data_IF_595823569161
#
_entry.id   IF_595823569161
#
_cell.length_a   1.000
_cell.length_b   1.000
_cell.length_c   1.000
_cell.angle_alpha   90.00
_cell.angle_beta   90.00
_cell.angle_gamma   90.00
#
_symmetry.space_group_name_H-M   'P 1'
#
loop_
_entity.id
_entity.type
_entity.pdbx_description
1 polymer ?
#
# COMPACT_ATOMS: atom_id res chain seq x y z
N UNK A 1 -13.00 -16.08 -11.02
CA UNK A 1 -12.77 -14.75 -10.55
C UNK A 1 -12.44 -14.88 -8.93
N UNK A 2 -11.07 -14.88 -8.71
CA UNK A 2 -11.17 -15.21 -7.09
C UNK A 2 -11.53 -13.56 -6.33
N UNK A 3 -11.99 -13.75 -5.69
CA UNK A 3 -12.83 -12.54 -4.46
C UNK A 3 -12.11 -12.55 -3.32
N UNK A 4 -10.91 -12.05 -3.74
CA UNK A 4 -9.59 -11.32 -3.06
C UNK A 4 -9.90 -10.37 -2.36
N UNK A 5 -10.32 -10.26 -1.05
CA UNK A 5 -10.38 -9.07 -0.09
C UNK A 5 -9.55 -9.34 0.91
N UNK A 6 -9.14 -7.73 1.23
CA UNK A 6 -8.81 -7.36 2.82
C UNK A 6 -9.66 -8.36 3.62
N UNK A 7 -9.44 -8.52 4.89
CA UNK A 7 -9.47 -9.90 5.84
C UNK A 7 -9.71 -8.67 7.18
N UNK A 8 -8.24 -8.32 6.90
CA UNK A 8 -8.06 -7.53 8.19
C UNK A 8 -6.70 -6.37 7.41
N UNK A 9 -6.43 -4.96 7.94
CA UNK A 9 -5.36 -4.04 7.56
C UNK A 9 -4.88 -3.63 9.02
N UNK A 10 -3.83 -3.60 9.36
CA UNK A 10 -2.97 -3.02 10.50
C UNK A 10 -2.02 -2.38 9.69
N UNK A 11 -1.82 -1.05 10.50
CA UNK A 11 -0.64 -0.10 10.23
C UNK A 11 0.24 0.11 11.58
N UNK A 12 1.26 -0.47 11.88
CA UNK A 12 2.22 -0.48 12.59
C UNK A 12 3.10 0.22 12.65
N UNK A 13 2.77 1.76 13.40
CA UNK A 13 4.04 2.68 13.73
C UNK A 13 5.06 2.63 13.58
N UNK A 14 5.37 1.87 15.13
CA UNK A 14 7.05 1.78 15.93
C UNK A 14 7.84 1.11 14.74
N UNK A 15 7.22 -0.75 13.77
CA UNK A 15 7.39 -1.51 13.06
C UNK A 15 7.99 -0.36 11.47
N UNK A 16 6.98 0.48 11.31
CA UNK A 16 6.54 1.64 10.30
C UNK A 16 6.48 0.33 9.11
N UNK A 17 5.40 -0.39 9.04
CA UNK A 17 5.41 -1.39 8.10
C UNK A 17 3.30 -1.72 8.30
N UNK A 18 2.87 -1.89 7.14
CA UNK A 18 1.42 -2.39 6.89
C UNK A 18 1.15 -3.85 6.88
N UNK A 19 0.44 -4.20 7.33
CA UNK A 19 0.08 -5.72 7.50
C UNK A 19 -1.73 -5.82 6.45
N UNK A 20 -1.49 -6.67 5.36
CA UNK A 20 -3.10 -7.05 4.96
C UNK A 20 -2.91 -8.87 5.14
N UNK A 21 -4.27 -8.81 5.78
CA UNK A 21 -4.36 -10.37 5.66
C UNK A 21 -5.54 -10.59 5.05
N UNK A 22 -5.93 -11.68 4.02
CA UNK A 22 -6.59 -11.41 3.06
C UNK A 22 -7.28 -12.36 3.15
N UNK A 23 -8.48 -12.75 2.37
CA UNK A 23 -9.58 -14.06 3.28
C UNK A 23 -9.45 -15.25 2.24
N UNK A 24 -8.11 -15.21 1.81
CA UNK A 24 -7.47 -16.66 1.66
C UNK A 24 -6.68 -17.25 2.21
N UNK A 25 -6.29 -16.81 3.67
CA UNK A 25 -5.63 -16.88 3.76
C UNK A 25 -3.91 -16.29 3.67
N UNK A 26 -3.70 -15.46 3.10
CA UNK A 26 -2.60 -14.92 2.77
C UNK A 26 -2.34 -13.57 3.30
N UNK A 27 -0.93 -13.52 3.51
CA UNK A 27 -0.48 -12.32 4.66
C UNK A 27 0.43 -11.68 3.66
N UNK A 28 0.35 -10.54 3.65
CA UNK A 28 1.08 -9.36 3.02
C UNK A 28 1.62 -8.64 4.08
N UNK A 29 2.82 -8.37 3.76
CA UNK A 29 4.07 -6.89 4.64
C UNK A 29 4.50 -5.94 3.99
N UNK A 30 4.50 -4.72 4.01
CA UNK A 30 4.78 -3.86 3.06
C UNK A 30 5.74 -2.55 4.32
N UNK A 31 6.45 -2.26 3.97
CA UNK A 31 7.05 -0.74 4.64
C UNK A 31 6.54 0.11 4.25
N UNK A 32 6.24 1.33 4.97
CA UNK A 32 5.61 2.43 4.62
C UNK A 32 6.52 3.33 3.87
N UNK A 33 8.01 2.69 3.54
CA UNK A 33 8.54 3.75 2.73
C UNK A 33 8.23 3.10 1.26
N UNK A 34 7.89 2.00 1.39
CA UNK A 34 7.81 1.41 -0.13
C UNK A 34 6.30 2.02 -0.43
N UNK A 35 5.10 2.26 0.49
CA UNK A 35 3.99 2.85 -0.58
C UNK A 35 4.28 4.29 -0.25
N UNK A 36 4.93 4.78 0.33
CA UNK A 36 5.59 6.33 -0.55
C UNK A 36 5.99 6.28 -1.67
N UNK A 37 6.76 5.26 -1.80
CA UNK A 37 7.63 5.14 -3.11
C UNK A 37 6.08 4.62 -4.54
N UNK A 38 5.61 4.02 -3.60
CA UNK A 38 4.29 3.61 -5.07
C UNK A 38 3.36 4.37 -4.65
N UNK A 39 3.38 5.77 -4.41
CA UNK A 39 2.04 6.29 -4.24
C UNK A 39 1.61 7.12 -5.23
N UNK A 40 0.34 6.78 -5.53
CA UNK A 40 -0.33 6.72 -7.07
C UNK A 40 -0.42 8.52 -7.33
N UNK A 41 -0.87 8.91 -5.67
CA UNK A 41 -1.23 10.64 -5.83
C UNK A 41 0.04 11.37 -7.26
N UNK A 42 -1.07 12.30 -7.71
CA UNK A 42 -0.44 13.57 -8.37
C UNK A 42 0.76 14.11 -7.92
N UNK A 43 0.65 14.74 -6.99
CA UNK A 43 1.85 15.40 -6.20
C UNK A 43 3.16 14.26 -5.89
N UNK A 44 3.16 12.92 -5.73
CA UNK A 44 3.89 12.05 -5.70
C UNK A 44 4.17 11.54 -6.76
N UNK A 45 4.00 11.73 -7.70
CA UNK A 45 4.21 11.12 -9.14
C UNK A 45 3.97 12.33 -10.25
N UNK A 46 4.74 13.55 -9.73
CA UNK A 46 5.48 14.54 -10.41
C UNK A 46 4.17 15.74 -11.03
N UNK A 47 3.36 15.19 -10.93
CA UNK A 47 1.30 16.42 -11.04
C UNK A 47 2.45 17.74 -11.43
N UNK A 48 1.97 18.36 -12.63
CA UNK A 48 2.49 19.39 -13.01
C UNK A 48 3.96 19.53 -13.74
N UNK A 49 4.76 18.61 -13.69
CA UNK A 49 6.15 18.99 -14.37
C UNK A 49 6.18 18.71 -15.90
N UNK A 50 5.91 17.14 -15.93
CA UNK A 50 5.67 16.11 -16.79
C UNK A 50 4.27 16.56 -17.85
N UNK A 51 3.32 17.85 -17.64
CA UNK A 51 2.70 18.69 -18.08
C UNK A 51 2.75 19.14 -19.53
N UNK A 52 4.32 19.51 -19.81
CA UNK A 52 5.04 19.89 -20.83
C UNK A 52 5.75 19.35 -21.70
#
# INVERSE_FOLDING_TARGET
MDNLKPAGITADRQKRVMTINWNDGHTSEYSFTLFRVACPCAECRGGHENMG
#
